data_IF_322049066269
#
_entry.id   IF_322049066269
#
_cell.length_a   1.000
_cell.length_b   1.000
_cell.length_c   1.000
_cell.angle_alpha   90.00
_cell.angle_beta   90.00
_cell.angle_gamma   90.00
#
_symmetry.space_group_name_H-M   'P 1'
#
loop_
_entity.id
_entity.type
_entity.pdbx_description
1 polymer ?
#
# COMPACT_ATOMS: atom_id res chain seq x y z
N UNK A 1 -6.24 11.68 -21.65
CA UNK A 1 -5.55 11.22 -20.62
C UNK A 1 -5.68 9.95 -20.16
N UNK A 2 -5.89 8.88 -21.02
CA UNK A 2 -5.55 7.63 -21.05
C UNK A 2 -4.33 7.15 -21.85
N UNK A 3 -4.40 7.89 -23.03
CA UNK A 3 -2.56 8.16 -23.18
C UNK A 3 -1.81 8.32 -22.61
N UNK A 4 -1.64 9.10 -21.82
CA UNK A 4 -0.60 9.97 -20.69
C UNK A 4 -0.41 8.59 -19.52
N UNK A 5 -1.54 8.35 -18.81
CA UNK A 5 -1.56 7.34 -17.95
C UNK A 5 -0.87 6.41 -18.11
N UNK A 6 -1.09 5.36 -19.69
CA UNK A 6 -0.61 4.51 -20.44
C UNK A 6 1.07 4.69 -20.46
N UNK A 7 1.90 5.92 -20.77
CA UNK A 7 2.94 6.46 -20.84
C UNK A 7 3.65 6.44 -19.81
N UNK A 8 2.83 6.80 -18.84
CA UNK A 8 3.67 6.64 -17.46
C UNK A 8 3.49 5.22 -16.62
N UNK A 9 2.31 4.82 -17.20
CA UNK A 9 2.86 2.85 -16.74
C UNK A 9 3.79 2.61 -16.57
N UNK A 10 3.61 2.82 -18.63
CA UNK A 10 5.14 2.00 -19.25
C UNK A 10 6.40 2.22 -18.88
N UNK A 11 6.37 3.67 -17.90
CA UNK A 11 7.73 3.75 -17.63
C UNK A 11 7.69 3.11 -16.38
N UNK A 12 7.06 3.08 -15.00
CA UNK A 12 7.14 2.17 -14.24
C UNK A 12 7.32 0.81 -14.39
N UNK A 13 6.96 0.55 -15.16
CA UNK A 13 6.47 -1.30 -15.56
C UNK A 13 8.22 -1.46 -16.20
N UNK A 14 8.65 -0.33 -17.07
CA UNK A 14 10.45 -0.27 -17.58
C UNK A 14 11.41 -0.29 -16.13
N UNK A 15 10.81 0.43 -15.43
CA UNK A 15 11.91 0.33 -13.99
C UNK A 15 11.90 -0.68 -13.43
N UNK A 16 10.22 -1.13 -12.89
CA UNK A 16 10.70 -2.44 -12.45
C UNK A 16 11.09 -3.61 -12.78
N UNK A 17 11.30 -3.76 -13.78
CA UNK A 17 11.73 -4.77 -14.80
C UNK A 17 13.45 -4.54 -14.85
N UNK A 18 13.88 -3.02 -14.83
CA UNK A 18 15.53 -3.17 -14.53
C UNK A 18 15.66 -3.26 -12.98
N UNK A 19 15.28 -2.91 -12.27
CA UNK A 19 14.99 -3.20 -11.18
C UNK A 19 15.18 -4.47 -10.49
N UNK A 20 14.66 -5.39 -11.36
CA UNK A 20 14.61 -7.10 -11.43
C UNK A 20 13.27 -7.30 -10.16
N UNK A 21 12.08 -6.50 -10.08
CA UNK A 21 11.17 -6.49 -9.48
C UNK A 21 10.05 -7.42 -9.96
N UNK A 22 9.99 -8.92 -9.18
CA UNK A 22 9.56 -10.11 -10.07
C UNK A 22 8.15 -9.86 -8.79
N UNK A 23 6.97 -9.55 -9.80
CA UNK A 23 5.42 -9.23 -9.55
C UNK A 23 4.41 -10.39 -10.74
N UNK A 24 3.11 -11.08 -9.78
CA UNK A 24 2.62 -11.80 -10.26
C UNK A 24 1.33 -11.47 -11.39
N UNK A 25 0.97 -9.75 -10.81
CA UNK A 25 0.35 -9.24 -11.47
C UNK A 25 0.28 -7.48 -11.55
N UNK A 26 -0.41 -6.89 -12.08
CA UNK A 26 -0.37 -5.08 -12.09
C UNK A 26 -1.58 -5.43 -11.97
N UNK A 27 -2.04 -4.64 -11.00
CA UNK A 27 -3.61 -3.94 -10.67
C UNK A 27 -3.36 -2.33 -11.85
N UNK A 28 -4.71 -2.26 -12.71
CA UNK A 28 -5.14 -0.95 -13.57
C UNK A 28 -6.69 -0.97 -12.93
N UNK A 29 -7.18 0.29 -12.13
CA UNK A 29 -8.72 0.22 -12.06
C UNK A 29 -9.16 0.86 -13.48
N UNK A 30 -8.97 0.83 -14.24
CA UNK A 30 -9.89 1.12 -15.79
C UNK A 30 -9.92 -0.05 -16.56
N UNK A 31 -8.98 -1.81 -15.65
CA UNK A 31 -9.28 -2.78 -16.12
C UNK A 31 -10.88 -3.09 -16.10
N UNK A 32 -11.49 -3.87 -17.59
CA UNK A 32 -13.19 -3.75 -17.21
C UNK A 32 -13.09 -5.01 -15.96
N UNK A 33 -12.40 -5.93 -15.66
CA UNK A 33 -12.41 -7.11 -15.07
C UNK A 33 -12.83 -6.26 -13.24
N UNK A 34 -11.79 -5.42 -13.04
CA UNK A 34 -11.95 -4.96 -11.84
C UNK A 34 -13.29 -3.86 -11.64
N UNK A 35 -13.50 -3.07 -13.06
CA UNK A 35 -15.15 -2.53 -13.28
C UNK A 35 -15.88 -3.35 -12.75
N UNK A 36 -16.20 -4.49 -13.82
CA UNK A 36 -17.11 -5.49 -13.21
C UNK A 36 -17.37 -6.14 -12.03
N UNK A 37 -16.31 -6.13 -10.87
CA UNK A 37 -16.56 -6.40 -9.26
C UNK A 37 -16.58 -5.59 -8.94
N UNK A 38 -16.34 -3.98 -9.22
CA UNK A 38 -16.45 -3.21 -8.05
C UNK A 38 -18.08 -2.68 -8.85
N UNK A 39 -18.71 -2.91 -9.61
CA UNK A 39 -20.31 -3.18 -10.02
C UNK A 39 -21.07 -3.92 -9.33
N UNK A 40 -20.34 -4.72 -9.25
CA UNK A 40 -21.63 -6.03 -8.68
C UNK A 40 -21.23 -6.63 -6.88
N UNK A 41 -20.31 -5.98 -6.42
CA UNK A 41 -19.93 -5.15 -5.39
C UNK A 41 -21.35 -4.20 -4.83
N UNK A 42 -21.01 -3.06 -5.84
CA UNK A 42 -22.60 -1.70 -5.46
C UNK A 42 -23.47 -2.56 -5.61
N UNK A 43 -23.79 -2.77 -6.23
CA UNK A 43 -25.09 -3.93 -6.35
C UNK A 43 -25.28 -4.36 -5.01
N UNK A 44 -25.23 -5.43 -4.82
CA UNK A 44 -24.47 -6.41 -3.47
C UNK A 44 -24.48 -5.48 -1.97
N UNK A 45 -24.12 -4.29 -2.08
CA UNK A 45 -23.93 -3.51 -1.05
C UNK A 45 -24.97 -2.61 -0.67
N UNK A 46 -25.92 -2.31 -1.96
CA UNK A 46 -27.20 -1.56 -1.91
C UNK A 46 -28.57 -2.48 -1.85
N UNK A 47 -28.38 -3.83 -2.29
CA UNK A 47 -29.28 -4.99 -1.97
C UNK A 47 -29.36 -4.82 -0.29
N UNK A 48 -28.26 -5.04 0.54
CA UNK A 48 -27.64 -5.30 1.79
C UNK A 48 -28.36 -4.41 2.68
N UNK A 49 -28.87 -2.70 1.91
CA UNK A 49 -29.18 -1.71 2.45
C UNK A 49 -27.81 -1.07 2.86
N UNK A 50 -26.66 -1.23 2.83
CA UNK A 50 -25.54 -0.05 3.40
C UNK A 50 -24.67 0.92 1.97
N UNK A 51 -26.26 1.26 1.07
CA UNK A 51 -25.78 2.28 0.77
C UNK A 51 -27.38 3.45 0.43
N UNK A 52 -27.28 4.03 0.77
CA UNK A 52 -28.25 5.14 0.56
C UNK A 52 -27.56 6.76 -0.41
N UNK A 53 -28.77 7.14 -0.54
CA UNK A 53 -28.98 8.73 -1.02
C UNK A 53 -29.05 9.69 -0.38
N UNK A 54 -27.99 10.90 0.02
CA UNK A 54 -27.91 11.68 0.69
C UNK A 54 -27.96 13.17 -0.20
N UNK A 55 -28.92 13.98 -0.16
CA UNK A 55 -28.34 15.22 -0.40
C UNK A 55 -27.68 16.43 0.45
N UNK A 56 -26.27 17.06 0.50
CA UNK A 56 -25.63 17.82 1.31
C UNK A 56 -25.21 18.86 0.74
N UNK A 57 -26.01 20.01 1.72
CA UNK A 57 -25.49 21.05 0.81
C UNK A 57 -24.15 21.87 2.03
N UNK A 58 -23.22 22.37 1.69
CA UNK A 58 -22.31 22.45 2.32
C UNK A 58 -21.22 23.30 1.77
N UNK A 59 -19.83 23.86 2.22
CA UNK A 59 -18.57 24.48 1.65
C UNK A 59 -17.85 23.64 0.79
N UNK A 60 -17.63 23.79 -0.43
CA UNK A 60 -16.50 22.73 -0.88
C UNK A 60 -15.52 23.40 -1.56
N UNK A 61 -14.41 23.08 -1.64
CA UNK A 61 -12.96 23.34 -2.07
C UNK A 61 -12.97 23.21 -3.77
N UNK A 62 -13.03 23.92 -5.10
CA UNK A 62 -12.78 23.71 -5.89
C UNK A 62 -11.49 22.76 -6.41
N UNK A 63 -10.82 23.87 -5.48
CA UNK A 63 -8.96 22.83 -5.76
C UNK A 63 -8.72 21.57 -5.22
N UNK A 64 -9.56 20.97 -3.70
CA UNK A 64 -9.16 20.28 -2.94
C UNK A 64 -10.18 18.79 -3.87
N UNK A 65 -11.04 19.71 -4.31
CA UNK A 65 -12.13 18.42 -4.84
C UNK A 65 -13.01 17.64 -3.51
N UNK A 66 -13.64 18.31 -2.64
CA UNK A 66 -13.46 17.94 -1.31
C UNK A 66 -14.52 18.85 -0.51
N UNK A 67 -15.84 18.77 -0.16
CA UNK A 67 -16.07 19.29 0.71
C UNK A 67 -15.59 19.74 2.24
N UNK A 68 -15.60 20.45 2.91
CA UNK A 68 -15.16 21.24 3.88
C UNK A 68 -16.22 21.34 5.20
N UNK A 69 -15.69 21.04 6.23
CA UNK A 69 -16.47 21.06 7.40
C UNK A 69 -16.01 22.43 8.44
N UNK A 70 -16.78 22.45 9.34
CA UNK A 70 -16.12 23.27 10.44
C UNK A 70 -14.80 23.49 10.95
N UNK A 71 -13.92 22.25 11.03
CA UNK A 71 -12.53 21.49 11.61
C UNK A 71 -12.10 22.54 10.21
N UNK A 72 -11.92 22.65 9.09
CA UNK A 72 -11.27 23.35 7.85
C UNK A 72 -10.54 24.99 7.83
N UNK A 73 -11.69 25.67 9.20
CA UNK A 73 -11.79 26.72 9.08
C UNK A 73 -10.64 27.11 10.59
N UNK A 74 -10.25 28.78 10.31
CA UNK A 74 -9.41 29.55 10.81
C UNK A 74 -9.97 29.20 12.56
N UNK A 75 -9.39 30.27 13.24
CA UNK A 75 -9.87 30.98 14.24
C UNK A 75 -10.69 31.89 13.66
N UNK A 76 -10.90 32.51 12.96
CA UNK A 76 -11.43 33.50 12.60
C UNK A 76 -13.01 32.82 11.85
N UNK A 77 -12.83 31.62 11.75
CA UNK A 77 -14.01 31.20 10.95
C UNK A 77 -14.03 31.25 9.28
N UNK A 78 -12.65 31.39 8.84
CA UNK A 78 -12.48 31.23 7.42
C UNK A 78 -11.90 30.37 6.63
N UNK A 79 -12.00 29.84 5.61
CA UNK A 79 -11.12 28.56 4.88
C UNK A 79 -10.20 29.54 4.31
N UNK A 80 -8.48 28.35 4.83
CA UNK A 80 -7.43 28.92 4.50
C UNK A 80 -6.96 28.93 2.83
N UNK A 81 -5.61 29.84 2.29
CA UNK A 81 -5.59 30.00 1.14
C UNK A 81 -5.03 28.76 0.43
N UNK A 82 -5.24 27.56 1.54
CA UNK A 82 -4.57 25.76 0.83
C UNK A 82 -6.11 25.34 0.39
N UNK A 83 -7.25 26.02 0.37
CA UNK A 83 -8.43 25.40 0.05
C UNK A 83 -8.77 25.82 -1.18
N UNK A 84 -8.12 26.81 -1.60
CA UNK A 84 -8.69 28.01 -2.66
C UNK A 84 -9.76 28.09 -2.90
N UNK A 85 -10.59 28.12 -4.10
CA UNK A 85 -11.64 28.64 -4.52
C UNK A 85 -12.83 27.75 -3.56
N UNK A 86 -13.53 28.46 -2.58
CA UNK A 86 -14.56 27.68 -1.69
C UNK A 86 -15.94 28.19 -2.20
N UNK A 87 -16.82 27.55 -2.37
CA UNK A 87 -18.21 27.36 -2.86
C UNK A 87 -19.13 26.97 -2.02
N UNK A 88 -20.43 27.52 -1.92
CA UNK A 88 -21.12 26.75 -1.42
C UNK A 88 -21.99 26.01 -2.08
N UNK A 89 -22.38 24.64 -2.12
CA UNK A 89 -22.43 23.39 -2.84
C UNK A 89 -23.07 22.69 -2.43
N UNK A 90 -25.02 22.48 -2.65
CA UNK A 90 -25.81 21.14 -2.78
C UNK A 90 -25.84 20.28 -3.85
N UNK A 91 -25.42 18.85 -3.43
CA UNK A 91 -24.95 18.07 -4.14
C UNK A 91 -25.54 16.87 -3.71
N UNK A 92 -26.64 15.96 -4.07
CA UNK A 92 -26.76 14.56 -3.98
C UNK A 92 -25.78 13.75 -4.68
N UNK A 93 -25.70 13.01 -3.25
CA UNK A 93 -24.54 11.74 -3.38
C UNK A 93 -25.08 10.44 -3.34
N UNK A 94 -24.28 9.18 -3.21
CA UNK A 94 -24.21 8.21 -2.51
C UNK A 94 -23.18 7.60 -1.63
N UNK A 95 -23.96 7.23 -0.20
CA UNK A 95 -23.17 6.93 0.52
C UNK A 95 -23.54 5.65 1.20
N UNK A 96 -22.02 5.52 1.38
CA UNK A 96 -21.73 3.72 2.46
C UNK A 96 -22.09 4.16 4.08
N UNK A 97 -22.67 3.32 4.76
CA UNK A 97 -22.86 3.47 5.94
C UNK A 97 -21.71 3.47 7.18
N UNK A 98 -21.05 3.82 6.63
CA UNK A 98 -20.01 3.60 7.80
C UNK A 98 -19.62 3.58 9.11
N UNK A 99 -20.96 4.30 9.45
CA UNK A 99 -21.29 4.32 11.09
C UNK A 99 -21.47 3.06 11.27
N UNK A 100 -21.87 2.25 10.67
CA UNK A 100 -22.66 1.48 11.23
C UNK A 100 -21.64 0.23 11.51
N UNK A 101 -20.16 0.56 10.91
CA UNK A 101 -19.31 -0.29 11.74
C UNK A 101 -18.24 -0.09 12.83
N UNK A 102 -18.73 1.16 13.25
CA UNK A 102 -17.87 2.02 14.01
C UNK A 102 -17.56 0.67 15.17
N UNK A 103 -18.13 0.21 15.85
CA UNK A 103 -18.53 -0.70 17.32
C UNK A 103 -17.56 -2.28 16.96
N UNK A 104 -17.96 -2.14 15.89
CA UNK A 104 -17.21 -3.64 15.37
C UNK A 104 -15.57 -3.42 15.26
N UNK A 105 -15.22 -2.34 14.23
CA UNK A 105 -14.34 -1.87 14.04
C UNK A 105 -13.12 -1.70 15.31
N UNK A 106 -13.55 -0.98 16.01
CA UNK A 106 -13.23 -0.98 17.65
C UNK A 106 -12.81 -2.10 18.31
N UNK A 107 -13.80 -2.70 18.18
CA UNK A 107 -13.38 -4.15 18.72
C UNK A 107 -12.54 -4.76 18.24
N UNK A 108 -12.61 -5.26 16.66
CA UNK A 108 -11.53 -5.91 15.86
C UNK A 108 -10.36 -5.56 16.11
N UNK A 109 -10.03 -4.11 15.90
CA UNK A 109 -8.70 -3.50 15.85
C UNK A 109 -7.92 -3.83 17.24
N UNK A 110 -8.74 -3.66 18.20
CA UNK A 110 -8.25 -3.64 20.10
C UNK A 110 -8.15 -5.36 20.04
N UNK A 111 -8.41 -5.91 18.98
CA UNK A 111 -8.17 -7.59 19.06
C UNK A 111 -7.45 -7.78 18.88
N UNK A 112 -7.32 -7.72 17.55
CA UNK A 112 -6.04 -7.87 16.58
C UNK A 112 -4.42 -7.25 16.95
N UNK A 113 -3.55 -8.09 17.03
CA UNK A 113 -2.45 -7.59 17.64
C UNK A 113 -1.46 -6.94 16.47
N UNK A 114 -1.60 -7.67 15.02
CA UNK A 114 -1.10 -7.72 14.12
C UNK A 114 -1.76 -7.08 12.80
N UNK A 115 -3.12 -6.70 12.83
CA UNK A 115 -3.44 -5.54 12.35
C UNK A 115 -3.14 -4.92 11.00
N UNK A 116 -2.31 -3.88 12.29
CA UNK A 116 -1.53 -3.17 11.62
C UNK A 116 -0.12 -3.10 12.73
N UNK A 117 1.19 -3.08 11.26
CA UNK A 117 2.15 -3.68 11.58
C UNK A 117 2.96 -2.41 11.27
N UNK A 118 4.07 -1.41 11.98
CA UNK A 118 4.69 -1.77 13.00
C UNK A 118 3.74 -1.55 14.09
N UNK A 119 3.59 -1.76 15.04
CA UNK A 119 2.60 -1.90 16.04
C UNK A 119 1.92 -0.53 16.48
N UNK A 120 3.20 0.58 16.86
CA UNK A 120 3.23 2.15 16.94
C UNK A 120 2.17 2.77 15.99
N UNK A 121 1.95 2.01 14.94
CA UNK A 121 1.04 2.75 14.12
C UNK A 121 -0.39 2.20 14.29
N UNK A 122 -0.90 1.14 15.34
CA UNK A 122 -1.63 0.88 15.63
C UNK A 122 -3.13 2.46 16.87
N UNK A 123 -2.42 2.90 17.08
CA UNK A 123 -2.62 4.28 17.77
C UNK A 123 -2.98 4.92 16.85
N UNK A 124 -2.42 5.11 15.70
CA UNK A 124 -3.05 6.32 14.62
C UNK A 124 -4.34 5.87 14.01
N UNK A 125 -4.94 4.60 13.71
CA UNK A 125 -5.76 4.40 13.80
C UNK A 125 -6.96 4.45 14.51
N UNK A 126 -6.70 3.77 15.72
CA UNK A 126 -7.52 3.58 16.85
C UNK A 126 -8.41 4.74 17.27
N UNK A 127 -7.12 6.54 16.96
CA UNK A 127 -8.14 7.44 17.06
C UNK A 127 -8.89 7.74 15.65
N UNK A 128 -9.05 7.52 14.72
CA UNK A 128 -9.39 7.33 13.35
C UNK A 128 -10.56 6.72 13.07
N UNK A 129 -11.03 5.97 14.10
CA UNK A 129 -12.17 5.12 14.30
C UNK A 129 -13.56 6.15 14.98
N UNK A 130 -13.09 7.22 15.48
CA UNK A 130 -13.95 7.75 16.18
C UNK A 130 -14.85 8.64 14.94
N UNK A 131 -15.63 8.56 14.23
CA UNK A 131 -15.94 9.11 12.66
C UNK A 131 -17.86 9.13 13.35
N UNK A 132 -18.24 10.35 12.65
CA UNK A 132 -19.71 10.63 13.06
C UNK A 132 -20.31 10.51 11.96
N UNK A 133 -19.70 10.15 10.45
CA UNK A 133 -20.13 10.32 8.94
C UNK A 133 -20.08 9.45 8.69
N UNK A 134 -20.95 9.09 7.53
CA UNK A 134 -21.03 8.32 6.99
C UNK A 134 -20.00 8.93 5.29
N UNK A 135 -19.55 7.44 4.72
CA UNK A 135 -18.65 7.81 3.74
C UNK A 135 -19.29 8.12 2.39
N UNK A 136 -18.77 9.23 1.57
CA UNK A 136 -19.35 9.57 0.56
C UNK A 136 -19.25 8.61 -0.90
N UNK A 137 -19.47 7.91 -1.71
CA UNK A 137 -19.10 7.15 -2.82
C UNK A 137 -19.43 7.12 -3.61
N UNK A 138 -19.68 8.59 -4.22
CA UNK A 138 -20.00 8.88 -5.77
C UNK A 138 -19.39 10.19 -6.23
N UNK A 139 -19.78 10.37 -7.14
CA UNK A 139 -19.67 12.19 -7.75
C UNK A 139 -20.71 11.57 -9.09
N UNK A 140 -21.52 12.97 -8.77
CA UNK A 140 -22.22 13.27 -10.33
C UNK A 140 -20.97 13.30 -11.53
N UNK A 141 -21.85 12.72 -12.71
CA UNK A 141 -20.97 12.77 -13.73
C UNK A 141 -21.24 14.10 -14.48
N UNK A 142 -22.10 14.84 -14.26
CA UNK A 142 -22.01 16.89 -14.44
C UNK A 142 -20.78 17.06 -14.14
N UNK A 143 -20.05 16.29 -12.98
CA UNK A 143 -18.95 16.99 -12.23
C UNK A 143 -17.55 16.04 -12.63
N UNK A 144 -17.60 14.76 -12.96
CA UNK A 144 -16.66 13.66 -13.52
C UNK A 144 -17.21 13.14 -14.25
N UNK A 145 -16.77 13.25 -15.72
CA UNK A 145 -17.39 12.33 -16.56
C UNK A 145 -16.73 11.03 -16.71
N UNK A 146 -15.87 10.55 -15.77
CA UNK A 146 -15.51 9.32 -16.04
C UNK A 146 -15.51 8.88 -14.47
N UNK A 147 -15.08 7.56 -14.70
CA UNK A 147 -14.72 6.56 -13.08
C UNK A 147 -15.86 5.17 -13.68
N UNK A 148 -16.31 4.79 -12.44
CA UNK A 148 -16.93 3.48 -12.79
C UNK A 148 -18.47 4.02 -12.06
N UNK A 149 -18.99 3.31 -13.32
CA UNK A 149 -21.04 3.61 -13.23
C UNK A 149 -21.90 3.21 -12.30
N UNK A 150 -22.49 3.83 -11.28
CA UNK A 150 -23.09 2.62 -10.90
C UNK A 150 -24.29 2.13 -11.66
N UNK A 151 -24.00 0.98 -11.27
CA UNK A 151 -24.98 0.09 -12.09
C UNK A 151 -26.65 0.25 -12.13
N UNK A 152 -27.30 0.69 -11.09
CA UNK A 152 -28.66 1.28 -10.34
C UNK A 152 -28.65 2.85 -10.36
N UNK A 153 -27.89 3.48 -10.66
CA UNK A 153 -27.68 5.03 -10.70
C UNK A 153 -26.63 5.91 -11.68
N UNK A 154 -26.81 5.00 -13.03
CA UNK A 154 -25.74 5.56 -14.18
C UNK A 154 -25.26 7.66 -14.17
N UNK A 155 -26.16 8.04 -13.68
CA UNK A 155 -26.00 9.32 -13.63
C UNK A 155 -24.77 9.68 -12.63
N UNK A 156 -24.28 8.54 -11.75
CA UNK A 156 -23.22 8.81 -10.82
C UNK A 156 -21.70 7.70 -11.08
N UNK A 157 -20.69 8.26 -10.71
CA UNK A 157 -19.41 7.38 -10.63
C UNK A 157 -18.87 7.48 -9.41
N UNK A 158 -18.33 5.84 -9.25
CA UNK A 158 -17.48 6.27 -7.69
C UNK A 158 -16.65 6.84 -7.47
N UNK A 159 -16.53 7.71 -6.31
CA UNK A 159 -15.66 8.30 -5.57
C UNK A 159 -14.36 7.01 -5.36
N UNK A 160 -12.72 7.71 -5.74
CA UNK A 160 -11.88 6.89 -5.99
C UNK A 160 -11.68 6.06 -4.62
N UNK A 161 -11.65 6.28 -3.43
CA UNK A 161 -11.00 5.48 -2.36
C UNK A 161 -12.07 4.24 -2.59
N UNK A 162 -13.61 4.01 -2.86
CA UNK A 162 -14.53 3.36 -2.89
C UNK A 162 -13.83 2.27 -4.11
N UNK A 163 -13.70 2.49 -5.07
CA UNK A 163 -13.19 1.98 -5.94
C UNK A 163 -11.55 1.64 -6.23
N UNK A 164 -10.76 2.60 -5.56
CA UNK A 164 -9.35 2.12 -5.19
C UNK A 164 -8.96 1.07 -4.76
N UNK A 165 -9.73 0.89 -3.35
CA UNK A 165 -9.42 -0.29 -2.12
C UNK A 165 -9.89 -1.33 -2.68
N UNK A 166 -10.66 -1.82 -3.96
CA UNK A 166 -11.24 -2.69 -3.98
C UNK A 166 -10.33 -3.69 -5.53
N UNK A 167 -9.55 -2.92 -5.87
CA UNK A 167 -8.17 -3.61 -6.65
C UNK A 167 -7.90 -4.70 -5.58
N UNK A 168 -7.64 -4.58 -4.51
CA UNK A 168 -6.86 -5.59 -3.66
C UNK A 168 -7.55 -7.16 -3.79
N UNK A 169 -8.88 -7.11 -4.06
CA UNK A 169 -9.50 -8.19 -4.11
C UNK A 169 -10.13 -8.77 -5.30
N UNK A 170 -10.78 -7.62 -6.45
CA UNK A 170 -10.77 -7.74 -7.84
C UNK A 170 -9.77 -8.86 -9.19
N UNK A 171 -8.87 -8.44 -8.43
CA UNK A 171 -7.28 -9.04 -9.19
C UNK A 171 -6.93 -9.76 -8.39
N UNK A 172 -7.25 -10.41 -7.34
CA UNK A 172 -7.02 -11.70 -6.63
C UNK A 172 -8.11 -12.44 -7.25
N UNK A 173 -9.52 -12.04 -7.78
CA UNK A 173 -10.33 -12.86 -8.57
C UNK A 173 -11.63 -13.03 -7.55
N UNK A 174 -12.09 -12.53 -7.04
CA UNK A 174 -13.14 -12.06 -6.21
C UNK A 174 -14.43 -11.44 -7.34
N UNK A 175 -15.34 -12.37 -6.87
CA UNK A 175 -16.58 -12.39 -8.04
C UNK A 175 -15.93 -12.55 -9.42
N UNK A 176 -14.94 -12.91 -10.01
CA UNK A 176 -14.46 -13.09 -11.00
C UNK A 176 -15.01 -14.16 -11.80
N UNK A 177 -15.10 -14.17 -13.75
CA UNK A 177 -15.97 -15.10 -14.28
C UNK A 177 -15.06 -16.45 -14.12
N UNK A 178 -15.19 -17.08 -14.67
CA UNK A 178 -14.58 -18.36 -14.55
C UNK A 178 -13.27 -18.31 -15.78
N UNK A 179 -13.85 -17.83 -16.67
CA UNK A 179 -13.02 -17.70 -17.85
C UNK A 179 -12.27 -16.33 -17.71
N UNK A 180 -11.99 -15.89 -16.93
CA UNK A 180 -11.73 -14.20 -16.95
C UNK A 180 -9.99 -14.16 -16.96
N UNK A 181 -9.18 -15.12 -16.77
CA UNK A 181 -7.54 -15.51 -16.27
C UNK A 181 -7.20 -14.58 -15.27
N UNK A 182 -8.20 -14.51 -14.35
CA UNK A 182 -7.95 -13.76 -12.86
C UNK A 182 -7.52 -15.16 -12.04
N UNK A 183 -6.40 -14.64 -10.69
CA UNK A 183 -6.14 -15.95 -9.88
C UNK A 183 -7.60 -17.01 -9.38
N UNK A 184 -7.91 -18.11 -8.44
CA UNK A 184 -8.87 -18.57 -7.69
C UNK A 184 -8.80 -17.64 -6.41
N UNK A 185 -9.66 -16.73 -6.08
CA UNK A 185 -10.04 -16.33 -5.18
C UNK A 185 -9.33 -16.60 -4.10
N UNK A 186 -10.23 -18.13 -3.71
CA UNK A 186 -10.09 -18.89 -2.68
C UNK A 186 -8.57 -19.39 -1.87
N UNK A 187 -7.49 -19.45 -3.10
CA UNK A 187 -5.85 -19.50 -2.93
C UNK A 187 -5.49 -18.55 -2.70
N UNK A 188 -5.73 -16.99 -3.24
CA UNK A 188 -5.24 -15.76 -2.42
C UNK A 188 -5.72 -15.11 -1.52
N UNK A 189 -6.68 -15.66 -0.96
CA UNK A 189 -7.22 -14.64 0.10
C UNK A 189 -7.80 -15.25 1.12
N UNK A 190 -7.33 -14.78 2.61
CA UNK A 190 -6.91 -13.53 3.27
C UNK A 190 -5.74 -13.64 2.37
N UNK A 191 -5.00 -12.16 1.86
CA UNK A 191 -3.53 -11.24 2.17
C UNK A 191 -3.13 -11.51 2.96
N UNK A 192 -1.41 -12.39 3.35
CA UNK A 192 -0.63 -12.28 3.90
C UNK A 192 -0.20 -10.72 4.34
N UNK A 193 -0.34 -9.77 3.40
CA UNK A 193 -0.07 -8.21 4.13
C UNK A 193 -0.08 -7.61 2.70
N UNK A 194 -0.76 -6.16 2.90
CA UNK A 194 -0.72 -4.96 2.62
C UNK A 194 0.17 -4.10 2.61
N UNK A 195 0.85 -3.54 1.83
CA UNK A 195 2.13 -2.82 1.98
C UNK A 195 1.89 -1.33 1.72
N UNK A 196 1.48 -0.68 2.47
CA UNK A 196 0.88 0.78 2.26
C UNK A 196 2.03 1.63 2.68
N UNK A 197 1.97 3.33 2.39
CA UNK A 197 2.26 4.05 3.13
C UNK A 197 1.47 5.18 4.12
N UNK A 198 2.07 5.47 4.59
CA UNK A 198 1.53 5.74 5.78
C UNK A 198 0.23 7.10 6.05
N UNK A 199 0.30 7.52 5.02
CA UNK A 199 -0.36 8.89 4.63
C UNK A 199 -1.64 8.15 3.72
N UNK A 200 -1.97 6.92 3.46
CA UNK A 200 -3.00 6.04 3.12
C UNK A 200 -3.51 5.64 4.69
N UNK A 201 -2.83 4.91 5.22
CA UNK A 201 -3.37 4.07 6.12
C UNK A 201 -4.91 4.78 7.52
N UNK A 202 -4.78 6.17 7.21
CA UNK A 202 -6.25 6.75 8.10
C UNK A 202 -6.33 7.86 6.67
N UNK A 203 -7.48 7.58 6.62
CA UNK A 203 -8.73 6.69 6.65
C UNK A 203 -8.80 5.83 6.27
N UNK A 204 -8.06 5.76 4.60
CA UNK A 204 -8.49 4.51 3.79
C UNK A 204 -8.61 3.17 3.72
N UNK A 205 -6.98 3.00 4.44
CA UNK A 205 -6.59 1.32 4.60
C UNK A 205 -7.09 0.84 6.22
N UNK A 206 -7.16 1.38 6.85
CA UNK A 206 -6.97 0.71 8.17
C UNK A 206 -8.86 1.65 8.70
N UNK A 207 -9.64 2.36 8.21
CA UNK A 207 -11.37 2.95 8.11
C UNK A 207 -12.01 2.04 6.77
N UNK A 208 -11.16 2.30 5.96
CA UNK A 208 -12.80 2.50 5.09
C UNK A 208 -12.60 1.05 4.41
N UNK A 209 -11.41 0.67 4.06
CA UNK A 209 -11.32 -0.78 3.72
C UNK A 209 -12.00 -1.88 4.62
N UNK A 210 -11.17 -1.91 5.88
CA UNK A 210 -11.54 -3.07 6.58
C UNK A 210 -13.50 -3.12 7.11
N UNK A 211 -14.09 -1.89 6.84
CA UNK A 211 -15.14 -1.20 6.84
C UNK A 211 -16.27 -2.25 5.76
N UNK A 212 -15.50 -1.64 4.28
CA UNK A 212 -16.16 -2.11 3.39
C UNK A 212 -16.47 -3.43 3.21
N UNK A 213 -14.93 -4.30 3.84
CA UNK A 213 -14.85 -5.73 3.94
C UNK A 213 -15.69 -6.68 4.68
N UNK A 214 -16.05 -5.90 5.28
CA UNK A 214 -17.03 -6.10 6.82
C UNK A 214 -18.40 -6.14 6.65
N UNK A 215 -18.76 -5.09 5.72
CA UNK A 215 -20.02 -5.18 5.08
C UNK A 215 -20.60 -5.77 3.89
N UNK A 216 -19.45 -6.18 2.88
CA UNK A 216 -19.18 -7.26 2.25
C UNK A 216 -19.67 -8.82 2.26
N UNK A 217 -19.03 -9.18 3.67
CA UNK A 217 -19.42 -10.23 4.52
C UNK A 217 -18.40 -11.14 4.99
N UNK A 218 -16.95 -10.42 4.85
CA UNK A 218 -15.48 -11.05 5.04
C UNK A 218 -15.22 -10.89 6.75
N UNK A 219 -15.17 -12.61 7.33
CA UNK A 219 -14.97 -12.48 9.04
C UNK A 219 -13.82 -11.31 9.22
N UNK A 220 -13.29 -11.96 10.39
CA UNK A 220 -12.19 -10.96 11.05
C UNK A 220 -10.83 -11.64 10.85
N UNK A 221 -11.32 -13.02 10.47
CA UNK A 221 -9.84 -13.49 9.94
C UNK A 221 -9.51 -13.44 8.30
N UNK A 222 -10.30 -13.29 7.87
CA UNK A 222 -9.82 -12.64 6.16
C UNK A 222 -9.47 -10.90 5.79
N UNK A 223 -9.55 -10.68 7.23
CA UNK A 223 -8.52 -9.30 7.32
C UNK A 223 -7.25 -9.40 7.08
N UNK A 224 -6.58 -8.41 6.18
CA UNK A 224 -5.43 -8.67 5.98
C UNK A 224 -4.52 -8.10 6.67
N UNK A 225 -3.18 -8.28 7.16
CA UNK A 225 -2.29 -7.64 7.89
C UNK A 225 -1.91 -6.22 6.74
N UNK A 226 -1.77 -5.29 7.05
CA UNK A 226 -1.72 -3.60 7.20
C UNK A 226 -0.20 -3.59 7.26
N UNK A 227 1.10 -3.67 6.29
CA UNK A 227 2.21 -3.02 6.97
C UNK A 227 2.74 -1.92 6.19
N UNK A 228 3.08 -0.49 7.11
CA UNK A 228 2.56 0.48 6.90
C UNK A 228 4.20 0.94 6.62
N UNK A 229 4.79 1.92 5.61
CA UNK A 229 6.00 2.00 5.84
C UNK A 229 5.95 3.54 5.65
N UNK A 230 6.97 3.98 5.93
CA UNK A 230 7.48 5.66 5.97
C UNK A 230 7.55 5.89 4.87
N UNK A 231 8.08 7.69 4.86
CA UNK A 231 8.69 7.93 3.35
C UNK A 231 10.08 8.39 3.66
N UNK A 232 10.47 8.19 1.77
CA UNK A 232 12.16 8.59 1.59
C UNK A 232 11.95 9.74 1.73
N UNK A 233 12.99 10.83 2.12
CA UNK A 233 12.98 11.89 2.27
C UNK A 233 14.28 12.18 1.82
N UNK A 234 14.58 14.12 1.49
CA UNK A 234 15.96 14.76 1.23
C UNK A 234 16.21 15.63 2.30
N UNK A 235 16.58 15.66 3.14
CA UNK A 235 16.84 16.48 4.28
C UNK A 235 15.25 17.13 5.20
N UNK A 236 15.27 15.83 5.55
CA UNK A 236 13.98 15.94 6.38
C UNK A 236 12.49 16.39 5.50
N UNK A 237 13.14 16.85 4.47
CA UNK A 237 11.64 17.53 3.20
C UNK A 237 11.14 16.05 2.29
N UNK A 238 9.87 16.25 2.33
CA UNK A 238 9.52 14.86 1.58
C UNK A 238 9.60 15.87 -0.21
N UNK A 239 10.18 14.35 -1.34
CA UNK A 239 10.55 14.73 -2.43
C UNK A 239 9.10 15.43 -3.55
N UNK A 240 9.91 16.07 -3.79
CA UNK A 240 8.58 16.83 -4.95
C UNK A 240 9.09 17.23 -5.69
N UNK A 241 7.98 17.41 -6.76
CA UNK A 241 9.08 17.27 -8.12
C UNK A 241 8.77 18.88 -8.50
N UNK A 242 8.06 20.02 -7.97
CA UNK A 242 7.51 21.33 -7.60
C UNK A 242 8.96 21.82 -6.74
N UNK A 243 9.90 21.22 -5.81
CA UNK A 243 10.89 21.41 -4.98
C UNK A 243 12.13 20.83 -6.23
N UNK A 244 12.25 20.07 -6.86
CA UNK A 244 12.92 19.22 -7.48
C UNK A 244 14.36 18.70 -6.38
N UNK A 245 13.78 18.43 -5.77
CA UNK A 245 14.62 17.31 -4.38
C UNK A 245 13.75 15.81 -5.11
N UNK A 246 13.97 15.56 -6.33
CA UNK A 246 13.40 14.01 -6.81
C UNK A 246 14.50 13.17 -7.13
N UNK A 247 14.84 12.45 -6.50
CA UNK A 247 15.94 11.18 -6.78
C UNK A 247 15.72 10.21 -7.37
N UNK A 248 16.05 10.38 -8.87
CA UNK A 248 15.84 9.55 -9.78
C UNK A 248 16.28 8.12 -10.11
N UNK A 249 15.18 7.14 -9.71
CA UNK A 249 15.89 5.38 -9.56
C UNK A 249 16.62 5.00 -10.53
N UNK A 250 16.39 5.39 -11.82
CA UNK A 250 16.75 4.99 -13.01
C UNK A 250 18.37 5.67 -13.23
N UNK A 251 18.81 6.38 -12.75
CA UNK A 251 20.31 7.11 -12.55
C UNK A 251 20.71 6.40 -11.73
N UNK A 252 20.04 6.35 -10.16
CA UNK A 252 20.48 5.33 -9.30
C UNK A 252 20.91 3.71 -9.92
N UNK A 253 20.09 3.46 -10.40
CA UNK A 253 20.21 1.83 -11.25
C UNK A 253 21.26 1.86 -12.02
N UNK A 254 21.76 3.45 -12.48
CA UNK A 254 22.60 3.05 -13.88
C UNK A 254 24.06 3.23 -13.03
N UNK A 255 24.07 3.50 -12.29
CA UNK A 255 25.29 4.22 -11.31
C UNK A 255 25.87 3.48 -10.74
N UNK A 256 25.23 2.17 -9.66
CA UNK A 256 25.65 1.55 -9.02
C UNK A 256 25.03 0.39 -8.94
N UNK A 257 24.12 -0.38 -9.96
CA UNK A 257 23.41 -1.43 -10.03
C UNK A 257 21.97 -1.52 -9.51
N UNK A 258 21.74 -2.18 -10.43
CA UNK A 258 20.20 -2.22 -9.70
C UNK A 258 20.11 -2.61 -8.18
N UNK A 259 20.74 -4.31 -7.38
CA UNK A 259 21.28 -4.72 -6.49
C UNK A 259 21.35 -4.26 -5.13
N UNK A 260 22.41 -2.83 -5.24
CA UNK A 260 22.76 -2.16 -4.57
C UNK A 260 21.92 -1.02 -4.17
N UNK A 261 21.08 -0.57 -5.20
CA UNK A 261 20.08 0.18 -4.90
C UNK A 261 18.81 -0.20 -4.10
N UNK A 262 18.29 -1.32 -4.71
CA UNK A 262 17.74 -2.20 -3.47
C UNK A 262 18.04 -2.54 -2.27
N UNK A 263 19.19 -3.31 -2.22
CA UNK A 263 19.78 -3.08 -0.68
C UNK A 263 19.53 -2.11 0.06
N UNK A 264 20.05 -0.86 -0.13
CA UNK A 264 20.07 0.38 0.27
C UNK A 264 18.66 1.17 0.61
N UNK A 265 17.62 0.92 -0.10
CA UNK A 265 15.82 1.12 0.15
C UNK A 265 15.67 0.29 1.41
N UNK A 266 15.83 -1.32 1.41
CA UNK A 266 15.83 -1.67 2.85
C UNK A 266 16.46 -2.12 4.10
N UNK A 267 17.82 -1.69 4.14
CA UNK A 267 18.67 -1.55 4.98
C UNK A 267 18.48 -0.49 5.64
N UNK A 268 18.50 0.33 4.84
CA UNK A 268 18.34 2.45 5.73
C UNK A 268 16.96 2.62 5.70
N UNK A 269 16.18 2.24 5.79
CA UNK A 269 14.98 2.68 6.58
C UNK A 269 14.03 1.69 7.91
N UNK A 270 14.21 2.12 8.94
CA UNK A 270 13.09 1.62 9.76
C UNK A 270 11.87 1.57 9.55
N UNK A 271 11.35 -0.09 9.55
CA UNK A 271 9.71 0.10 8.83
C UNK A 271 8.79 0.96 9.84
N UNK A 272 7.99 1.46 9.10
CA UNK A 272 7.05 2.54 9.67
C UNK A 272 7.47 4.00 9.74
N UNK A 273 8.79 3.99 9.70
CA UNK A 273 8.91 5.33 10.01
C UNK A 273 9.95 5.88 8.85
N UNK A 274 10.01 7.22 8.39
CA UNK A 274 10.27 8.38 8.01
C UNK A 274 12.18 7.97 7.72
N UNK A 275 12.92 7.74 6.83
CA UNK A 275 14.51 7.88 6.23
C UNK A 275 14.74 8.88 5.45
N UNK A 276 15.69 9.39 5.53
CA UNK A 276 16.63 10.38 4.58
C UNK A 276 17.27 9.27 3.61
N UNK A 277 16.77 9.78 2.10
CA UNK A 277 17.47 9.63 1.30
C UNK A 277 19.33 10.12 1.18
N UNK A 278 20.52 9.58 1.01
CA UNK A 278 21.52 9.60 1.53
C UNK A 278 22.82 8.90 0.24
N UNK A 279 23.20 9.82 -0.64
CA UNK A 279 23.69 8.64 -1.99
C UNK A 279 25.21 8.35 -1.11
N UNK A 280 25.73 9.55 -0.29
CA UNK A 280 27.21 9.12 0.27
C UNK A 280 26.65 8.05 1.30
N UNK A 281 25.81 7.60 1.79
CA UNK A 281 25.14 6.48 2.55
C UNK A 281 24.88 5.02 1.95
N UNK A 282 23.93 5.39 0.82
CA UNK A 282 24.24 4.31 -0.29
C UNK A 282 25.73 3.94 -0.81
N UNK A 283 26.68 4.81 -0.78
CA UNK A 283 28.09 4.27 -1.48
C UNK A 283 29.02 3.55 0.33
N UNK A 284 28.34 4.20 0.93
CA UNK A 284 29.33 3.86 2.57
C UNK A 284 28.73 2.28 2.52
N UNK A 285 27.37 2.18 2.96
CA UNK A 285 27.33 0.60 2.87
C UNK A 285 27.21 -0.35 1.57
N UNK A 286 26.94 0.27 0.42
CA UNK A 286 27.57 -0.75 -0.71
C UNK A 286 29.27 -1.01 -0.55
N UNK A 287 30.24 -0.77 0.07
CA UNK A 287 31.21 -0.90 -0.16
C UNK A 287 31.45 -1.97 1.15
N UNK A 288 31.02 -1.14 2.58
CA UNK A 288 31.34 -1.99 3.73
C UNK A 288 30.54 -3.26 4.09
N UNK A 289 29.27 -3.47 4.03
CA UNK A 289 28.45 -4.70 3.91
C UNK A 289 28.26 -5.49 2.50
N UNK A 290 28.35 -4.99 1.38
CA UNK A 290 28.43 -5.88 0.02
C UNK A 290 29.59 -6.13 -0.08
N UNK A 291 30.51 -5.10 -0.18
CA UNK A 291 31.54 -5.48 -1.07
C UNK A 291 32.36 -6.23 0.29
N UNK A 292 33.03 -5.57 1.21
CA UNK A 292 33.90 -5.33 1.97
C UNK A 292 33.14 -7.14 2.98
N UNK A 293 32.11 -7.16 3.80
CA UNK A 293 31.45 -7.98 4.65
C UNK A 293 31.35 -9.34 3.97
N UNK A 294 29.86 -9.13 2.96
CA UNK A 294 29.45 -10.22 2.09
C UNK A 294 30.28 -10.85 0.79
N UNK A 295 31.10 -9.78 -0.22
CA UNK A 295 32.03 -9.77 -0.96
C UNK A 295 33.39 -10.85 -0.66
N UNK A 296 33.83 -10.13 0.10
CA UNK A 296 34.81 -10.77 1.24
C UNK A 296 34.54 -12.35 1.25
N UNK A 297 33.56 -12.32 2.65
CA UNK A 297 32.97 -13.55 2.91
C UNK A 297 32.94 -14.80 1.69
N UNK A 298 32.28 -14.58 0.63
CA UNK A 298 32.17 -15.09 -0.83
C UNK A 298 33.84 -15.32 -1.33
N UNK A 299 34.31 -14.34 -1.57
CA UNK A 299 35.68 -14.64 -1.94
C UNK A 299 36.99 -15.71 -1.24
N UNK A 300 36.58 -15.40 -0.21
CA UNK A 300 37.12 -16.65 1.03
C UNK A 300 36.50 -17.50 0.71
N UNK A 301 35.78 -17.95 0.86
CA UNK A 301 34.93 -19.02 0.95
C UNK A 301 35.13 -19.88 -0.68
N UNK A 302 34.90 -19.02 -1.26
CA UNK A 302 35.35 -19.83 -3.09
C UNK A 302 36.78 -19.92 -2.95
N UNK A 303 37.76 -19.29 -2.53
CA UNK A 303 39.17 -19.23 -2.45
C UNK A 303 39.95 -20.65 -1.65
N UNK A 304 39.08 -20.87 -0.20
CA UNK A 304 38.91 -21.96 0.39
C UNK A 304 38.99 -23.20 -0.30
N UNK A 305 37.76 -23.57 -1.08
CA UNK A 305 37.06 -24.20 -1.34
C UNK A 305 37.77 -25.03 -2.63
N UNK A 306 38.42 -24.11 -3.61
CA UNK A 306 39.41 -24.36 -4.47
C UNK A 306 40.77 -24.72 -3.99
N UNK A 307 41.20 -24.22 -3.03
CA UNK A 307 42.21 -24.45 -2.53
C UNK A 307 42.15 -25.68 -1.82
N UNK A 308 41.37 -26.39 -0.56
CA UNK A 308 41.33 -27.62 0.04
C UNK A 308 40.47 -28.71 -0.80
N UNK A 309 39.12 -28.27 -1.46
CA UNK A 309 38.31 -29.16 -1.67
C UNK A 309 38.18 -29.30 -3.17
N UNK A 310 39.59 -28.99 -4.10
CA UNK A 310 39.36 -29.14 -5.53
C UNK A 310 37.79 -28.79 -6.00
N UNK A 311 37.63 -27.80 -5.81
CA UNK A 311 36.05 -26.62 -6.25
C UNK A 311 34.98 -27.39 -5.94
N UNK A 312 35.57 -28.49 -4.76
CA UNK A 312 33.97 -29.70 -4.38
C UNK A 312 33.50 -29.51 -3.16
N UNK A 313 32.42 -29.07 -3.18
CA UNK A 313 31.85 -29.26 -1.58
C UNK A 313 30.68 -30.58 -1.59
N UNK A 314 31.49 -31.56 -0.98
CA UNK A 314 30.79 -32.74 -0.80
C UNK A 314 30.63 -32.88 0.77
N UNK A 315 29.20 -33.84 1.39
CA UNK A 315 29.23 -34.51 2.67
C UNK A 315 28.87 -33.17 4.24
N UNK A 316 29.06 -32.31 3.14
CA UNK A 316 28.24 -31.12 4.10
C UNK A 316 27.84 -31.34 5.75
N UNK A 317 26.53 -32.68 4.58
CA UNK A 317 25.77 -33.08 6.20
C UNK A 317 26.41 -33.80 6.86
N UNK A 318 27.48 -34.33 7.00
CA UNK A 318 28.14 -35.28 7.80
C UNK A 318 29.18 -34.47 8.98
N UNK A 319 29.23 -33.04 8.80
CA UNK A 319 30.01 -32.08 9.87
C UNK A 319 28.71 -31.69 10.60
N UNK A 320 29.56 -32.61 11.81
CA UNK A 320 28.58 -32.26 13.29
C UNK A 320 29.84 -32.12 14.21
N UNK A 321 30.45 -31.21 14.10
CA UNK A 321 31.52 -30.94 14.93
C UNK A 321 31.05 -29.27 15.93
N UNK A 322 31.66 -29.36 17.20
CA UNK A 322 31.43 -27.68 17.82
C UNK A 322 30.94 -26.85 17.06
N UNK A 323 31.82 -26.30 16.25
CA UNK A 323 31.68 -25.00 15.36
C UNK A 323 30.73 -24.78 13.81
N UNK A 324 30.58 -26.33 13.59
CA UNK A 324 29.44 -26.87 12.59
C UNK A 324 28.31 -26.16 13.43
N UNK A 325 27.79 -27.13 14.19
CA UNK A 325 26.40 -26.92 15.31
C UNK A 325 26.61 -25.38 15.72
N UNK A 326 27.46 -24.40 15.89
CA UNK A 326 27.51 -23.21 16.52
C UNK A 326 27.05 -22.57 15.18
N UNK A 327 27.75 -22.51 14.16
CA UNK A 327 27.36 -21.97 13.34
C UNK A 327 25.61 -22.20 12.56
N UNK A 328 25.18 -23.50 12.68
CA UNK A 328 24.03 -23.16 12.09
C UNK A 328 23.10 -22.94 12.94
N UNK A 329 23.48 -22.85 14.34
CA UNK A 329 22.51 -22.05 15.28
C UNK A 329 22.25 -20.65 15.42
N UNK A 330 23.74 -20.22 14.65
CA UNK A 330 23.75 -18.62 14.43
C UNK A 330 22.67 -18.55 13.24
N UNK A 331 23.15 -19.53 12.34
CA UNK A 331 22.07 -18.78 11.34
C UNK A 331 20.84 -19.24 11.64
N UNK A 332 20.15 -20.37 12.29
CA UNK A 332 18.39 -20.35 12.58
C UNK A 332 18.02 -19.37 13.41
N UNK A 333 19.34 -19.13 14.39
CA UNK A 333 18.74 -17.33 15.71
C UNK A 333 18.59 -16.37 14.75
N UNK A 334 19.11 -16.17 13.39
CA UNK A 334 19.07 -15.00 12.69
C UNK A 334 18.04 -15.06 12.19
N UNK A 335 17.92 -15.87 10.87
CA UNK A 335 16.03 -16.14 10.46
C UNK A 335 14.95 -16.30 11.33
N UNK A 336 15.36 -16.92 12.47
CA UNK A 336 14.00 -16.37 13.58
C UNK A 336 13.50 -15.00 14.01
N UNK A 337 15.10 -14.56 13.84
CA UNK A 337 15.03 -13.23 14.48
C UNK A 337 14.27 -12.40 13.51
N UNK A 338 15.22 -12.48 12.46
CA UNK A 338 14.49 -12.02 10.76
C UNK A 338 12.90 -12.00 10.83
N UNK A 339 12.41 -13.22 10.64
CA UNK A 339 10.81 -13.58 10.93
C UNK A 339 9.94 -13.35 12.26
N UNK A 340 10.42 -12.93 12.97
CA UNK A 340 9.78 -12.32 14.09
C UNK A 340 9.78 -10.57 14.10
N UNK A 341 10.44 -9.78 13.32
CA UNK A 341 10.65 -8.07 12.79
C UNK A 341 9.88 -8.04 11.80
N UNK A 342 9.52 -9.06 11.02
CA UNK A 342 8.35 -8.83 9.96
C UNK A 342 7.00 -9.13 10.39
#
# INVERSE_FOLDING_TARGET
PQEHVNNITGQFLALWDRLGISNDGWASTTDPRHKACVQKILTDLKDKGQLYKKSYKGFYSVRQEQFLTDKERDAEGNFGPEWGEVVELEEENWYFRLTDHVEWMKQFVEKSSDFVLPSFRKAEELNAIDFDSDLCISRPKSRLSWGIEFPFDPEFVTYVWFDALINYISFAGYLAEPDSGLPDFAKLWPADCEVIGKDILVPAHGVYWPAMLHAMGFSDEEMPTLLVHGWWNINGEKMSKSIGNVVDPNLLAEQFGPEPVRYYLVRDITTGKDANFDADRLVMLYNTELANDLGNLCNRSINMTRRYCDSVISGAEAYDDEASRALRATMDQAVTLFLSLI
#
